data_IF_070807375662
#
_entry.id   IF_070807375662
#
_cell.length_a   1.000
_cell.length_b   1.000
_cell.length_c   1.000
_cell.angle_alpha   90.00
_cell.angle_beta   90.00
_cell.angle_gamma   90.00
#
_symmetry.space_group_name_H-M   'P 1'
#
loop_
_entity.id
_entity.type
_entity.pdbx_description
1 polymer ?
#
# COMPACT_ATOMS: atom_id res chain seq x y z
N UNK A 1 -8.65 -74.50 -62.28
CA UNK A 1 -7.45 -73.86 -61.75
C UNK A 1 -7.73 -72.32 -61.45
N UNK A 2 -8.23 -72.06 -60.18
CA UNK A 2 -7.82 -71.07 -59.54
C UNK A 2 -8.12 -69.55 -60.04
N UNK A 3 -9.15 -68.70 -59.91
CA UNK A 3 -8.93 -67.37 -58.90
C UNK A 3 -8.29 -66.06 -59.78
N UNK A 4 -7.74 -64.83 -59.74
CA UNK A 4 -8.80 -63.91 -58.99
C UNK A 4 -8.97 -62.50 -59.39
N UNK A 5 -10.14 -61.79 -58.89
CA UNK A 5 -9.93 -59.80 -59.13
C UNK A 5 -9.09 -59.23 -59.05
N UNK A 6 -8.97 -57.89 -59.43
CA UNK A 6 -9.16 -56.16 -59.24
C UNK A 6 -9.29 -55.28 -59.49
N UNK A 7 -10.24 -54.45 -60.09
CA UNK A 7 -10.74 -53.48 -59.33
C UNK A 7 -8.83 -52.35 -59.18
N UNK A 8 -8.82 -51.25 -59.69
CA UNK A 8 -8.33 -50.34 -59.99
C UNK A 8 -8.63 -49.17 -59.98
N UNK A 9 -9.11 -48.05 -59.34
CA UNK A 9 -9.76 -47.08 -59.11
C UNK A 9 -8.72 -45.91 -59.60
N UNK A 10 -9.34 -44.70 -60.16
CA UNK A 10 -8.53 -43.90 -60.86
C UNK A 10 -8.01 -42.66 -59.73
N UNK A 11 -7.06 -42.35 -59.30
CA UNK A 11 -6.31 -41.24 -58.45
C UNK A 11 -6.02 -39.87 -58.81
N UNK A 12 -7.28 -38.93 -58.80
CA UNK A 12 -6.76 -37.92 -59.14
C UNK A 12 -5.61 -37.03 -58.17
N UNK A 13 -4.43 -36.62 -59.12
CA UNK A 13 -3.57 -35.62 -58.53
C UNK A 13 -3.45 -34.31 -58.70
N UNK A 14 -4.30 -33.53 -57.51
CA UNK A 14 -4.42 -31.97 -57.41
C UNK A 14 -3.14 -31.70 -56.77
N UNK A 15 -2.47 -30.86 -56.91
CA UNK A 15 -1.49 -30.22 -56.56
C UNK A 15 -1.86 -29.27 -55.86
N UNK A 16 -2.86 -29.10 -54.61
CA UNK A 16 -2.58 -28.24 -53.78
C UNK A 16 -1.57 -27.49 -52.78
N UNK A 17 -1.25 -26.55 -53.04
CA UNK A 17 -0.21 -25.56 -52.27
C UNK A 17 -0.14 -25.57 -50.87
N UNK A 18 0.59 -26.00 -49.63
CA UNK A 18 0.49 -26.27 -48.57
C UNK A 18 1.27 -24.29 -48.45
N UNK A 19 0.01 -23.36 -48.26
CA UNK A 19 -0.32 -22.26 -47.32
C UNK A 19 0.47 -22.67 -45.99
N UNK A 20 1.10 -22.86 -45.44
CA UNK A 20 1.39 -22.71 -43.48
C UNK A 20 1.46 -21.12 -43.31
N UNK A 21 0.84 -20.65 -43.22
CA UNK A 21 1.25 -18.98 -42.52
C UNK A 21 1.14 -19.78 -40.98
N UNK A 22 2.23 -20.03 -41.22
CA UNK A 22 2.91 -19.55 -39.50
C UNK A 22 2.31 -18.50 -39.49
N UNK A 23 1.12 -18.07 -38.64
CA UNK A 23 1.43 -17.29 -37.15
C UNK A 23 2.14 -17.52 -36.27
N UNK A 24 3.61 -16.60 -36.82
CA UNK A 24 4.34 -16.03 -36.09
C UNK A 24 3.26 -15.45 -34.55
N UNK A 25 3.16 -16.27 -33.44
CA UNK A 25 2.83 -16.21 -32.16
C UNK A 25 3.45 -15.00 -32.06
N UNK A 26 3.46 -13.72 -32.69
CA UNK A 26 3.66 -12.40 -31.83
C UNK A 26 3.59 -12.90 -30.59
N UNK A 27 4.08 -13.37 -29.29
CA UNK A 27 4.30 -13.33 -27.82
C UNK A 27 4.30 -11.77 -27.78
N UNK A 28 2.62 -10.90 -27.87
CA UNK A 28 2.37 -9.57 -27.35
C UNK A 28 2.15 -10.42 -25.51
N UNK A 29 3.29 -10.01 -24.98
CA UNK A 29 3.42 -9.69 -23.52
C UNK A 29 1.81 -8.84 -23.13
N UNK A 30 0.84 -9.84 -23.37
CA UNK A 30 -0.20 -9.22 -22.82
C UNK A 30 -0.25 -8.93 -21.25
N UNK A 31 0.18 -8.14 -20.40
CA UNK A 31 0.05 -7.42 -19.27
C UNK A 31 -1.35 -7.89 -19.07
N UNK A 32 -1.51 -9.04 -18.37
CA UNK A 32 -2.82 -10.05 -17.14
C UNK A 32 -3.35 -8.82 -16.77
N UNK A 33 -3.95 -7.96 -16.62
CA UNK A 33 -4.42 -7.07 -15.68
C UNK A 33 -4.57 -7.28 -14.68
N UNK A 34 -4.26 -6.81 -13.49
CA UNK A 34 -3.99 -7.32 -12.04
C UNK A 34 -5.68 -7.70 -11.71
N UNK A 35 -5.73 -8.34 -10.89
CA UNK A 35 -7.81 -9.40 -10.78
C UNK A 35 -7.25 -9.59 -9.37
N UNK A 36 -8.42 -9.41 -8.44
CA UNK A 36 -8.52 -9.85 -7.12
C UNK A 36 -9.02 -11.06 -7.15
N UNK A 37 -8.33 -11.93 -7.13
CA UNK A 37 -8.79 -13.21 -6.91
C UNK A 37 -8.52 -14.08 -5.61
N UNK A 38 -9.54 -15.35 -5.31
CA UNK A 38 -9.42 -15.97 -4.18
C UNK A 38 -7.84 -16.06 -3.81
N UNK A 39 -6.65 -16.63 -4.52
CA UNK A 39 -5.46 -16.97 -3.42
C UNK A 39 -4.92 -15.27 -2.98
N UNK A 40 -5.21 -14.53 -4.07
CA UNK A 40 -5.25 -12.78 -3.43
C UNK A 40 -5.39 -12.59 -2.07
N UNK A 41 -7.16 -12.92 -1.75
CA UNK A 41 -7.75 -12.56 -1.11
C UNK A 41 -7.15 -13.80 0.38
N UNK A 42 -6.77 -14.82 -0.42
CA UNK A 42 -5.78 -15.28 1.09
C UNK A 42 -5.22 -15.26 1.17
N UNK A 43 -3.81 -14.83 0.97
CA UNK A 43 -2.46 -14.22 0.59
C UNK A 43 -2.91 -12.82 1.60
N UNK A 44 -3.71 -11.84 1.37
CA UNK A 44 -4.01 -10.91 2.29
C UNK A 44 -5.12 -11.13 3.51
N UNK A 45 -5.73 -12.12 4.10
CA UNK A 45 -6.26 -12.58 4.75
C UNK A 45 -5.12 -13.72 5.74
N UNK A 46 -3.83 -13.97 5.02
CA UNK A 46 -2.85 -14.55 6.35
C UNK A 46 -1.87 -13.54 6.44
N UNK A 47 -1.56 -12.48 5.56
CA UNK A 47 -0.96 -10.88 6.10
C UNK A 47 -2.04 -10.42 7.60
N UNK A 48 -3.34 -10.84 8.06
CA UNK A 48 -3.92 -10.61 9.33
C UNK A 48 -4.44 -8.98 8.36
N UNK A 49 -4.82 -8.85 7.20
CA UNK A 49 -5.31 -7.63 6.68
C UNK A 49 -7.03 -7.98 6.43
N UNK A 50 -7.47 -6.99 6.20
CA UNK A 50 -8.94 -7.19 5.94
C UNK A 50 -9.26 -7.30 4.32
N UNK A 51 -9.84 -8.37 4.09
CA UNK A 51 -10.10 -8.90 2.69
C UNK A 51 -11.47 -8.29 1.91
N UNK A 52 -11.96 -7.88 2.62
CA UNK A 52 -13.57 -7.32 2.17
C UNK A 52 -13.52 -6.69 1.22
N UNK A 53 -12.89 -5.50 0.81
CA UNK A 53 -12.95 -4.52 0.28
C UNK A 53 -12.02 -4.74 -0.94
N UNK A 54 -11.26 -5.02 -1.05
CA UNK A 54 -10.04 -4.99 -1.76
C UNK A 54 -10.08 -4.70 -3.22
N UNK A 55 -9.35 -3.98 -3.61
CA UNK A 55 -9.64 -2.86 -5.25
C UNK A 55 -8.65 -2.94 -5.40
N UNK A 56 -8.41 -3.08 -6.98
CA UNK A 56 -7.27 -2.58 -7.73
C UNK A 56 -7.09 -1.22 -8.28
N UNK A 57 -6.30 -0.73 -7.64
CA UNK A 57 -6.14 0.95 -7.58
C UNK A 57 -4.60 0.66 -8.66
N UNK A 58 -4.04 1.96 -9.24
CA UNK A 58 -2.90 2.73 -9.95
C UNK A 58 -2.05 2.66 -8.65
N UNK A 59 -0.73 2.61 -8.48
CA UNK A 59 0.13 2.78 -7.35
C UNK A 59 1.11 3.55 -8.62
N UNK A 60 1.79 4.64 -7.44
CA UNK A 60 2.76 5.65 -8.45
C UNK A 60 4.12 5.56 -8.01
N UNK A 61 5.29 4.80 -8.63
CA UNK A 61 6.41 4.88 -8.47
C UNK A 61 7.36 5.87 -7.89
N UNK A 62 8.61 6.05 -7.61
CA UNK A 62 9.82 7.23 -7.46
C UNK A 62 9.59 7.84 -9.02
N UNK A 63 9.53 7.42 -9.69
CA UNK A 63 10.40 7.38 -10.68
C UNK A 63 8.89 8.27 -12.21
N UNK A 64 7.76 8.00 -11.38
CA UNK A 64 6.28 8.84 -12.19
C UNK A 64 5.89 7.54 -12.52
N UNK A 65 6.43 6.46 -13.03
CA UNK A 65 6.04 5.27 -13.38
C UNK A 65 4.70 4.75 -12.62
N UNK A 66 3.85 4.04 -13.25
CA UNK A 66 2.72 3.55 -12.59
C UNK A 66 2.49 1.86 -12.72
N UNK A 67 2.27 1.11 -11.42
CA UNK A 67 1.58 0.03 -11.94
C UNK A 67 0.12 -0.29 -11.27
N UNK A 68 -0.32 -1.34 -11.22
CA UNK A 68 -1.41 -2.02 -10.54
C UNK A 68 -1.33 -2.19 -9.26
N UNK A 69 -1.63 -2.51 -7.91
CA UNK A 69 -1.86 -2.40 -7.24
C UNK A 69 -3.02 -2.58 -6.21
N UNK A 70 -2.98 -3.40 -4.90
CA UNK A 70 -3.74 -4.13 -4.17
C UNK A 70 -4.27 -2.94 -3.35
N UNK A 71 -5.71 -1.89 -3.27
CA UNK A 71 -6.09 -1.30 -2.17
C UNK A 71 -6.60 -2.11 -0.96
N UNK A 72 -6.30 -2.10 0.02
CA UNK A 72 -6.46 -3.02 1.12
C UNK A 72 -6.93 -1.77 2.45
N UNK A 73 -8.12 -2.36 3.16
CA UNK A 73 -8.40 -1.37 4.36
C UNK A 73 -8.98 0.24 4.21
N UNK A 74 -8.88 0.44 2.70
CA UNK A 74 -8.94 2.30 2.45
C UNK A 74 -7.97 2.78 2.27
N UNK A 75 -6.64 2.36 2.62
CA UNK A 75 -5.63 3.14 2.95
C UNK A 75 -4.42 2.62 2.80
N UNK A 76 -3.97 0.82 2.66
CA UNK A 76 -2.83 0.26 2.38
C UNK A 76 -2.82 -0.21 1.28
N UNK A 77 -1.86 -0.02 0.17
CA UNK A 77 -1.35 -0.27 -1.16
C UNK A 77 -0.57 -1.25 -0.68
N UNK A 78 -0.60 -2.59 -1.62
CA UNK A 78 0.43 -4.04 -1.85
C UNK A 78 0.04 -3.78 -2.92
N UNK A 79 1.76 -3.77 -3.67
CA UNK A 79 1.64 -4.53 -5.11
C UNK A 79 2.20 -5.83 -5.12
N UNK A 80 1.77 -6.38 -6.00
CA UNK A 80 1.93 -7.65 -6.44
C UNK A 80 3.14 -8.28 -5.86
N UNK A 81 3.97 -7.93 -6.24
CA UNK A 81 5.37 -8.05 -5.79
C UNK A 81 5.44 -7.84 -4.49
N UNK A 82 5.17 -7.18 -3.49
CA UNK A 82 5.09 -6.74 -2.43
C UNK A 82 4.13 -8.16 -1.59
N UNK A 83 2.84 -8.30 -2.38
CA UNK A 83 2.09 -9.42 -1.73
C UNK A 83 3.26 -10.79 -1.72
N UNK A 84 4.06 -10.97 -2.89
CA UNK A 84 4.77 -12.28 -3.09
C UNK A 84 6.06 -12.52 -1.95
N UNK A 85 7.03 -11.24 -1.54
CA UNK A 85 7.50 -11.20 -0.86
C UNK A 85 7.18 -11.01 0.61
N UNK A 86 6.17 -11.03 1.16
CA UNK A 86 5.65 -10.44 2.49
C UNK A 86 5.28 -12.26 3.26
N UNK A 87 6.30 -12.61 3.82
CA UNK A 87 6.25 -13.88 4.35
C UNK A 87 5.84 -13.87 6.25
N UNK A 88 5.20 -14.51 6.62
CA UNK A 88 4.88 -14.50 7.77
C UNK A 88 5.68 -15.49 8.70
N UNK A 89 6.15 -14.68 9.49
CA UNK A 89 6.85 -15.72 10.86
C UNK A 89 6.38 -14.43 12.03
N UNK A 90 5.52 -15.63 13.29
CA UNK A 90 5.75 -14.87 14.29
C UNK A 90 4.42 -15.10 15.07
N UNK A 91 3.47 -16.03 15.95
CA UNK A 91 2.59 -16.12 16.83
C UNK A 91 2.04 -15.07 17.17
N UNK A 92 0.84 -14.71 17.59
CA UNK A 92 -0.41 -14.16 18.47
C UNK A 92 -0.07 -13.19 19.38
N UNK A 93 -0.61 -11.82 19.56
CA UNK A 93 -1.40 -11.51 20.58
C UNK A 93 -1.87 -9.71 20.27
N UNK A 94 -3.03 -9.65 20.25
CA UNK A 94 -3.91 -8.20 20.27
C UNK A 94 -2.66 -7.79 20.67
N UNK A 95 -2.70 -6.70 20.21
CA UNK A 95 -3.01 -4.81 20.03
C UNK A 95 -1.62 -4.24 19.41
N UNK A 96 -2.01 -2.57 19.67
CA UNK A 96 -0.75 -1.72 18.62
C UNK A 96 0.20 -2.31 17.79
N UNK A 97 -0.05 -1.87 16.55
CA UNK A 97 0.44 -2.97 15.48
C UNK A 97 1.22 -2.76 14.73
N UNK A 98 2.60 -3.39 14.67
CA UNK A 98 3.45 -3.02 13.38
C UNK A 98 3.58 -4.03 12.88
N UNK A 99 4.05 -4.40 11.44
CA UNK A 99 4.71 -5.57 10.47
C UNK A 99 5.54 -5.83 11.06
N UNK A 100 5.83 -7.51 9.88
CA UNK A 100 6.99 -8.04 10.24
C UNK A 100 8.00 -7.10 9.74
N UNK A 101 7.78 -6.31 8.90
CA UNK A 101 8.88 -5.54 8.36
C UNK A 101 8.98 -3.86 8.93
N UNK A 102 10.11 -3.56 9.21
CA UNK A 102 10.61 -1.91 9.62
C UNK A 102 11.42 -1.79 8.91
N UNK A 103 11.57 -0.05 9.28
CA UNK A 103 12.86 0.73 8.39
C UNK A 103 13.50 -0.31 9.34
N UNK A 104 15.34 -0.29 8.63
CA UNK A 104 16.52 -0.18 9.58
C UNK A 104 16.92 0.95 9.42
N UNK A 105 17.10 0.58 10.97
CA UNK A 105 17.83 2.18 11.96
C UNK A 105 19.08 1.86 12.55
N UNK A 106 20.13 2.77 12.72
CA UNK A 106 19.48 4.01 12.84
C UNK A 106 19.29 4.76 11.34
N UNK A 107 18.79 5.78 10.91
CA UNK A 107 18.72 6.09 9.03
C UNK A 107 17.84 7.69 9.30
N UNK A 108 18.53 8.41 8.22
CA UNK A 108 17.39 9.42 7.60
C UNK A 108 16.84 9.19 6.65
N UNK A 109 15.27 9.68 6.30
CA UNK A 109 13.91 8.97 5.65
C UNK A 109 14.12 10.43 4.77
N UNK A 110 14.43 10.75 3.51
CA UNK A 110 14.72 11.93 2.76
C UNK A 110 12.78 11.53 2.44
N UNK A 111 12.07 12.41 2.53
CA UNK A 111 11.04 12.86 2.11
C UNK A 111 10.95 13.75 1.45
N UNK A 112 9.46 13.64 -0.25
CA UNK A 112 9.91 14.71 -0.54
C UNK A 112 8.52 15.23 -0.74
N UNK A 113 7.88 16.00 -0.76
CA UNK A 113 6.19 16.48 -0.85
C UNK A 113 6.25 17.03 -2.63
N UNK A 114 5.31 16.60 -3.49
CA UNK A 114 5.03 17.31 -4.34
C UNK A 114 4.76 18.39 -4.47
N UNK A 115 6.15 19.98 -5.18
CA UNK A 115 5.39 21.14 -5.57
C UNK A 115 5.45 21.28 -6.90
N UNK A 116 4.62 22.83 -7.17
CA UNK A 116 4.48 23.04 -8.34
C UNK A 116 3.30 23.13 -9.39
N UNK A 117 3.17 23.28 -10.47
CA UNK A 117 1.90 23.30 -11.42
C UNK A 117 1.44 21.75 -11.89
N UNK A 118 0.76 21.20 -11.23
CA UNK A 118 0.17 20.00 -11.77
C UNK A 118 -0.74 19.85 -11.09
N UNK A 119 -1.77 18.14 -10.99
CA UNK A 119 -2.82 17.71 -10.27
C UNK A 119 -2.01 16.75 -9.00
N UNK A 120 -1.17 16.41 -9.28
CA UNK A 120 0.04 15.75 -8.31
C UNK A 120 0.81 16.75 -7.24
N UNK A 121 1.01 17.77 -7.79
CA UNK A 121 0.96 18.66 -6.75
C UNK A 121 0.57 18.82 -5.52
N UNK A 122 0.79 18.94 -4.39
CA UNK A 122 0.11 18.76 -3.02
C UNK A 122 0.10 20.94 -2.61
N UNK A 123 -0.97 20.77 -2.31
CA UNK A 123 -1.71 22.15 -2.10
C UNK A 123 -0.99 22.77 -0.53
N UNK A 124 -0.88 24.41 -0.88
CA UNK A 124 -0.65 24.82 0.40
C UNK A 124 -0.71 24.41 1.74
N UNK A 125 -2.05 23.57 1.82
CA UNK A 125 -3.03 23.41 2.91
C UNK A 125 -2.04 21.74 3.10
N UNK A 126 -2.12 21.07 2.04
CA UNK A 126 -1.38 19.64 2.41
C UNK A 126 -0.18 19.73 2.78
N UNK A 127 1.02 20.74 2.06
CA UNK A 127 1.65 20.68 2.64
C UNK A 127 2.39 21.10 3.63
N UNK A 128 1.84 21.90 4.86
CA UNK A 128 1.43 22.33 5.87
C UNK A 128 1.20 21.59 6.58
N UNK A 129 -0.02 20.86 6.51
CA UNK A 129 0.16 19.51 7.26
C UNK A 129 1.53 18.28 7.20
N UNK A 130 1.66 18.11 5.96
CA UNK A 130 2.45 17.51 6.07
C UNK A 130 4.22 17.60 6.83
N UNK A 131 4.31 19.10 6.59
CA UNK A 131 5.60 19.62 7.25
C UNK A 131 5.33 19.61 9.02
N UNK A 132 3.68 19.53 9.50
CA UNK A 132 3.91 19.20 10.46
C UNK A 132 4.14 17.89 11.15
N UNK A 133 3.52 16.90 10.33
CA UNK A 133 3.60 15.87 10.75
C UNK A 133 4.81 15.68 10.45
N UNK A 134 5.73 15.75 10.15
CA UNK A 134 7.49 15.14 9.79
C UNK A 134 8.21 16.17 11.02
N UNK A 135 7.99 17.21 11.44
CA UNK A 135 7.93 17.89 12.72
C UNK A 135 7.77 17.30 13.60
N UNK A 136 7.05 16.74 14.16
CA UNK A 136 6.30 16.32 15.31
C UNK A 136 6.78 14.47 15.37
N UNK A 137 7.19 13.70 14.32
CA UNK A 137 7.81 12.91 14.76
C UNK A 137 9.18 12.94 14.51
N UNK A 138 9.77 14.34 14.40
CA UNK A 138 11.35 14.48 14.47
C UNK A 138 11.73 14.86 16.17
N UNK A 139 10.66 15.46 16.54
CA UNK A 139 10.35 15.89 17.78
C UNK A 139 10.84 15.12 18.87
N UNK A 140 9.99 13.54 18.39
CA UNK A 140 10.48 12.60 19.59
C UNK A 140 11.96 12.10 19.61
N UNK A 141 13.08 12.46 18.66
CA UNK A 141 14.47 12.20 18.82
C UNK A 141 14.67 10.24 18.87
N UNK A 142 13.90 10.31 17.71
CA UNK A 142 14.07 8.75 17.56
C UNK A 142 15.10 8.02 16.37
N UNK A 143 15.74 6.73 16.29
CA UNK A 143 16.12 6.63 15.84
C UNK A 143 16.19 6.78 14.49
N UNK A 144 15.14 7.00 13.76
CA UNK A 144 15.08 7.54 12.69
C UNK A 144 14.31 8.78 12.47
N UNK A 145 15.47 9.38 11.36
CA UNK A 145 14.57 10.99 11.31
C UNK A 145 14.17 11.27 10.12
N UNK A 146 13.21 12.31 9.37
CA UNK A 146 12.89 12.54 9.22
C UNK A 146 13.48 14.06 8.49
N UNK A 147 13.97 14.17 6.91
CA UNK A 147 13.97 15.26 6.18
C UNK A 147 13.17 15.61 5.33
N UNK A 148 12.20 16.86 5.12
CA UNK A 148 11.25 16.95 4.02
C UNK A 148 11.72 18.38 3.25
N UNK A 149 11.41 18.10 1.82
CA UNK A 149 11.71 18.96 1.19
C UNK A 149 10.30 19.32 0.18
N UNK A 150 9.81 20.53 0.15
CA UNK A 150 8.95 20.41 -1.55
C UNK A 150 9.63 20.92 -2.50
N UNK A 151 9.40 19.57 -3.58
CA UNK A 151 10.06 19.42 -4.79
C UNK A 151 9.45 19.38 -6.26
N UNK A 152 9.19 19.48 -7.39
CA UNK A 152 9.07 18.81 -8.97
C UNK A 152 9.82 17.82 -8.78
N UNK A 153 11.03 17.55 -8.54
CA UNK A 153 11.85 16.32 -8.86
C UNK A 153 11.57 15.76 -7.25
N UNK A 154 11.59 14.10 -7.55
CA UNK A 154 11.61 13.17 -6.64
C UNK A 154 12.90 12.26 -6.39
N UNK A 155 14.04 13.27 -7.33
CA UNK A 155 15.48 12.30 -6.53
C UNK A 155 15.91 12.33 -5.41
N UNK A 156 16.92 10.86 -5.42
CA UNK A 156 16.90 10.70 -4.05
C UNK A 156 16.58 10.75 -2.59
N UNK A 157 14.56 11.10 -2.98
CA UNK A 157 13.69 10.86 -1.78
C UNK A 157 13.48 9.26 -1.57
N UNK A 158 13.21 8.98 -0.07
CA UNK A 158 12.50 7.62 -0.11
C UNK A 158 11.54 7.39 0.32
N UNK A 159 11.06 8.86 0.23
CA UNK A 159 9.40 8.82 0.06
C UNK A 159 8.57 9.79 -1.04
N UNK A 160 8.10 9.33 -1.50
CA UNK A 160 7.30 10.63 -1.92
C UNK A 160 6.03 10.45 -2.16
N UNK A 161 5.80 12.25 -1.45
CA UNK A 161 4.11 12.51 -0.81
C UNK A 161 3.56 13.32 -2.41
N UNK A 162 2.13 12.80 -2.77
CA UNK A 162 1.98 13.48 -4.28
C UNK A 162 0.67 13.67 -3.84
N UNK A 163 -0.22 14.50 -4.58
CA UNK A 163 -1.93 14.45 -4.34
C UNK A 163 -2.24 13.93 -5.47
N UNK A 164 -3.41 13.14 -5.03
CA UNK A 164 -4.22 12.37 -6.05
C UNK A 164 -5.68 12.56 -6.00
N UNK A 165 -6.72 13.04 -7.56
CA UNK A 165 -8.10 13.21 -7.24
C UNK A 165 -8.59 11.95 -6.41
N UNK A 166 -9.31 12.37 -5.62
CA UNK A 166 -10.33 11.28 -4.65
C UNK A 166 -11.40 12.22 -3.36
N UNK A 167 -11.47 11.22 -3.02
CA UNK A 167 -12.75 11.90 -1.86
C UNK A 167 -11.22 11.90 -0.14
N UNK A 168 -12.06 12.56 0.56
CA UNK A 168 -10.58 13.02 1.87
C UNK A 168 -10.11 11.67 2.48
N UNK A 169 -8.59 11.58 2.36
CA UNK A 169 -8.36 10.47 3.04
C UNK A 169 -6.60 10.30 2.51
N UNK A 170 -5.62 9.69 2.60
CA UNK A 170 -4.37 9.20 2.02
C UNK A 170 -4.21 7.76 1.79
N UNK A 171 -3.72 7.14 1.10
CA UNK A 171 -3.04 5.81 0.91
C UNK A 171 -1.69 5.70 1.02
N UNK A 172 -1.09 4.47 1.99
CA UNK A 172 0.50 4.27 1.54
C UNK A 172 0.82 2.57 1.39
N UNK A 173 1.81 2.40 1.95
CA UNK A 173 2.32 0.87 2.16
C UNK A 173 2.92 0.34 3.05
N UNK A 174 3.72 -0.33 3.32
CA UNK A 174 4.51 -1.29 4.40
C UNK A 174 5.74 -1.33 4.04
N UNK A 175 7.07 -0.73 4.53
CA UNK A 175 8.52 -0.86 4.74
C UNK A 175 8.58 -2.41 4.35
N UNK A 176 9.54 -2.46 3.28
CA UNK A 176 10.18 -3.80 3.02
C UNK A 176 11.76 -3.81 2.53
N UNK A 177 12.22 -5.09 2.74
CA UNK A 177 14.07 -4.83 3.20
C UNK A 177 14.61 -3.84 3.67
N UNK A 178 14.40 -3.54 5.60
CA UNK A 178 14.38 -2.56 5.95
C UNK A 178 14.18 -0.73 4.93
N UNK A 179 13.90 -0.88 3.99
CA UNK A 179 13.45 0.18 3.49
C UNK A 179 11.85 0.91 3.75
N UNK A 180 11.69 2.32 3.58
CA UNK A 180 10.19 2.43 3.84
C UNK A 180 9.54 2.26 2.52
N UNK A 181 8.08 1.97 3.01
CA UNK A 181 7.69 2.39 1.93
C UNK A 181 7.45 3.60 0.90
N UNK A 182 7.86 3.68 -0.13
CA UNK A 182 8.09 5.19 -0.77
C UNK A 182 7.53 5.47 -1.62
N UNK A 183 5.80 5.49 -1.31
CA UNK A 183 4.83 6.25 -2.34
C UNK A 183 3.60 6.78 -0.93
N UNK A 184 3.49 8.02 -0.89
CA UNK A 184 1.92 8.46 -0.24
C UNK A 184 1.32 9.34 -1.23
N UNK A 185 0.44 9.09 -1.21
CA UNK A 185 -1.59 9.77 -1.90
C UNK A 185 -1.98 10.14 -0.84
N UNK A 186 -1.86 11.60 -1.07
CA UNK A 186 -2.82 12.16 -0.36
C UNK A 186 -4.25 13.14 -1.27
N UNK A 187 -5.64 12.08 -1.03
CA UNK A 187 -6.21 12.85 -1.95
C UNK A 187 -6.91 14.24 -1.63
N UNK A 188 -7.46 15.05 -2.69
CA UNK A 188 -7.92 16.14 -3.06
C UNK A 188 -8.95 16.36 -2.01
N UNK A 189 -9.88 15.47 -1.51
CA UNK A 189 -10.91 16.09 -0.22
C UNK A 189 -10.15 16.09 0.78
N UNK A 190 -8.80 16.12 1.31
CA UNK A 190 -8.44 16.78 2.47
C UNK A 190 -8.50 18.53 2.04
N UNK A 191 -8.37 18.92 0.76
CA UNK A 191 -8.41 20.53 0.74
C UNK A 191 -9.20 21.01 1.14
N UNK A 192 -10.64 20.40 1.31
CA UNK A 192 -11.81 21.36 2.40
C UNK A 192 -11.63 21.01 3.60
N UNK A 193 -10.52 20.58 3.99
CA UNK A 193 -10.67 19.98 5.84
C UNK A 193 -8.93 21.10 6.22
N UNK A 194 -9.16 21.04 7.56
CA UNK A 194 -8.52 21.89 8.49
C UNK A 194 -6.99 21.23 8.25
N UNK A 195 -5.24 21.96 8.32
CA UNK A 195 -4.49 21.78 8.20
C UNK A 195 -4.57 20.75 9.35
N UNK A 196 -4.86 20.78 10.58
CA UNK A 196 -4.61 19.74 11.84
C UNK A 196 -4.94 18.11 11.36
N UNK A 197 -6.47 18.53 10.17
CA UNK A 197 -6.60 16.96 9.73
C UNK A 197 -5.42 16.46 8.42
N UNK A 198 -5.35 17.49 7.92
CA UNK A 198 -4.17 17.09 6.52
C UNK A 198 -2.81 16.49 7.60
N UNK A 199 -2.16 17.28 8.50
CA UNK A 199 -1.19 16.68 9.46
C UNK A 199 -1.63 15.60 10.17
N UNK A 200 -3.02 15.08 10.15
CA UNK A 200 -3.33 14.15 10.89
C UNK A 200 -3.03 12.46 10.05
N UNK A 201 -3.71 13.18 8.88
CA UNK A 201 -3.72 12.19 7.71
C UNK A 201 -2.01 11.88 7.21
N UNK A 202 -1.46 12.92 6.92
CA UNK A 202 -0.12 12.57 6.73
C UNK A 202 1.06 12.27 7.36
N UNK A 203 0.43 12.20 8.69
CA UNK A 203 1.04 11.37 9.95
C UNK A 203 1.17 9.60 9.74
N UNK A 204 -0.12 9.94 9.84
CA UNK A 204 -0.71 8.23 9.38
C UNK A 204 -0.04 7.71 8.11
N UNK A 205 -0.05 7.69 6.95
CA UNK A 205 0.24 7.39 5.64
C UNK A 205 1.81 6.88 5.72
N UNK A 206 2.64 8.05 6.95
CA UNK A 206 3.98 8.20 6.91
C UNK A 206 4.02 7.04 8.19
N UNK A 207 3.27 6.98 8.93
CA UNK A 207 3.46 5.53 9.89
C UNK A 207 3.21 4.55 9.35
N UNK A 208 2.38 4.26 8.46
CA UNK A 208 2.17 2.91 7.30
C UNK A 208 3.72 2.89 6.58
N UNK A 209 4.07 3.85 5.98
CA UNK A 209 5.68 3.53 5.62
C UNK A 209 6.64 3.67 6.54
N UNK A 210 6.47 3.43 7.75
CA UNK A 210 7.48 3.04 8.71
C UNK A 210 6.63 2.02 9.35
N UNK A 211 5.91 1.09 9.27
CA UNK A 211 5.06 0.16 9.68
C UNK A 211 4.47 -0.19 10.67
N UNK A 212 4.02 1.26 10.80
CA UNK A 212 2.55 1.10 11.89
C UNK A 212 1.13 0.71 10.98
N UNK A 213 0.66 -0.53 11.68
CA UNK A 213 -0.68 -0.53 11.19
C UNK A 213 -2.16 0.02 12.35
N UNK A 214 -2.99 -0.30 11.44
CA UNK A 214 -4.20 0.78 12.57
C UNK A 214 -4.09 -0.53 13.48
N UNK A 215 -4.47 0.92 14.61
CA UNK A 215 -4.74 0.90 15.97
C UNK A 215 -6.16 -0.34 16.38
N UNK A 216 -7.03 0.37 15.52
CA UNK A 216 -8.92 -0.28 15.72
C UNK A 216 -9.28 -1.35 14.22
N UNK A 217 -7.97 -1.93 14.18
CA UNK A 217 -7.93 -2.97 12.92
C UNK A 217 -8.69 -4.13 13.67
N UNK A 218 -8.95 -4.59 14.92
CA UNK A 218 -9.83 -5.32 15.03
C UNK A 218 -11.36 -5.14 15.41
N UNK A 219 -11.49 -3.91 15.36
CA UNK A 219 -13.01 -3.57 15.53
C UNK A 219 -13.29 -2.51 13.84
N UNK A 220 -12.81 -1.73 13.54
CA UNK A 220 -12.82 -0.71 12.71
C UNK A 220 -13.74 0.38 13.48
N UNK A 221 -13.97 0.34 14.63
CA UNK A 221 -14.38 1.24 15.62
C UNK A 221 -14.52 2.97 14.82
N UNK A 222 -13.16 2.92 14.81
CA UNK A 222 -13.23 4.81 14.30
C UNK A 222 -13.77 4.70 12.85
N UNK A 223 -14.52 3.48 11.76
CA UNK A 223 -15.00 3.75 11.01
C UNK A 223 -17.06 3.62 11.05
N UNK A 224 -16.98 3.53 12.71
CA UNK A 224 -18.31 3.14 13.00
C UNK A 224 -19.06 2.07 12.13
N UNK A 225 -18.02 1.22 12.43
CA UNK A 225 -17.91 -0.37 11.87
C UNK A 225 -17.64 -0.87 13.43
N UNK A 226 -18.02 -2.35 13.84
CA UNK A 226 -17.87 -3.09 14.54
C UNK A 226 -17.93 -4.84 14.44
N UNK A 227 -16.87 -4.73 13.42
CA UNK A 227 -16.69 -6.23 12.30
C UNK A 227 -15.15 -6.42 12.90
N UNK A 228 -14.66 -7.17 13.47
CA UNK A 228 -12.85 -7.66 12.78
C UNK A 228 -12.47 -8.17 11.88
N UNK A 229 -11.48 -7.34 11.56
CA UNK A 229 -11.21 -7.40 10.33
C UNK A 229 -10.27 -9.05 9.91
N UNK A 230 -10.62 -9.72 10.68
CA UNK A 230 -10.22 -11.47 10.58
C UNK A 230 -9.81 -12.42 11.80
N UNK A 231 -9.22 -13.40 11.77
CA UNK A 231 -8.81 -13.95 12.92
C UNK A 231 -7.10 -13.04 13.47
N UNK A 232 -7.18 -12.78 14.53
CA UNK A 232 -5.57 -12.37 14.67
C UNK A 232 -4.66 -13.57 14.53
N UNK A 233 -3.84 -12.89 13.75
CA UNK A 233 -3.09 -14.01 12.48
C UNK A 233 -1.87 -13.25 13.06
N UNK A 234 -0.95 -14.05 12.42
CA UNK A 234 0.33 -13.72 12.55
C UNK A 234 1.02 -12.54 11.37
N UNK A 235 0.97 -11.55 11.70
CA UNK A 235 1.44 -10.31 10.71
C UNK A 235 0.82 -8.87 11.79
N UNK A 236 0.33 -8.99 12.71
CA UNK A 236 0.09 -7.63 13.57
C UNK A 236 0.76 -8.02 14.69
N UNK A 237 1.74 -7.22 15.10
CA UNK A 237 2.28 -7.99 16.19
C UNK A 237 2.31 -6.56 16.95
N UNK A 238 2.05 -6.57 17.95
CA UNK A 238 1.78 -5.87 19.59
C UNK A 238 3.18 -5.01 19.82
N UNK A 239 3.02 -3.75 19.62
CA UNK A 239 3.89 -3.15 20.37
C UNK A 239 4.08 -3.08 22.05
N UNK A 240 5.27 -3.68 22.67
CA UNK A 240 5.04 -3.81 24.31
C UNK A 240 5.30 -2.03 24.56
N UNK A 241 3.91 -2.18 25.91
CA UNK A 241 3.91 -0.35 26.55
C UNK A 241 2.80 -0.23 25.99
N UNK A 242 2.20 -0.19 25.36
CA UNK A 242 0.92 0.42 24.90
C UNK A 242 -0.39 -0.41 25.02
N UNK A 243 -1.60 0.22 25.63
CA UNK A 243 -2.55 -0.23 25.76
C UNK A 243 -3.36 -1.61 25.21
N UNK A 244 -3.69 -2.23 25.04
CA UNK A 244 -4.41 -3.20 24.01
C UNK A 244 -5.56 -2.63 23.52
N UNK A 245 -6.61 -2.15 24.20
CA UNK A 245 -8.20 -2.09 23.51
C UNK A 245 -8.11 -0.47 22.48
N UNK A 246 -9.12 -0.13 22.06
CA UNK A 246 -9.83 1.05 21.27
C UNK A 246 -9.04 1.64 22.16
N UNK A 247 -7.83 2.46 21.14
CA UNK A 247 -7.26 4.18 21.39
C UNK A 247 -8.06 5.10 20.40
N UNK A 248 -9.47 5.96 21.10
CA UNK A 248 -10.09 6.96 20.14
C UNK A 248 -8.75 8.03 19.92
N UNK A 249 -8.03 8.37 20.27
CA UNK A 249 -6.98 9.23 20.09
C UNK A 249 -6.05 9.00 19.08
N UNK A 250 -5.24 7.64 18.84
CA UNK A 250 -4.53 7.39 18.17
C UNK A 250 -4.72 7.80 16.54
N UNK A 251 -3.33 8.39 16.37
CA UNK A 251 -3.72 9.30 14.92
C UNK A 251 -3.27 7.83 13.98
N UNK A 252 -3.00 6.77 14.59
CA UNK A 252 -3.12 5.33 13.22
C UNK A 252 -4.43 4.61 13.70
N UNK A 253 -5.69 5.43 13.92
CA UNK A 253 -6.85 4.79 13.87
C UNK A 253 -7.59 4.42 12.27
N UNK A 254 -7.92 3.62 12.13
CA UNK A 254 -8.38 3.58 10.57
C UNK A 254 -9.20 4.55 9.69
N UNK A 255 -10.06 5.30 11.02
CA UNK A 255 -10.88 6.57 10.11
C UNK A 255 -10.48 7.75 10.98
N UNK A 256 -10.01 8.93 10.43
CA UNK A 256 -10.12 10.15 10.64
C UNK A 256 -10.84 11.01 11.05
N UNK A 257 -11.65 11.63 12.02
CA UNK A 257 -12.21 12.86 12.24
C UNK A 257 -12.45 13.86 11.34
N UNK A 258 -13.36 14.87 11.57
CA UNK A 258 -13.02 16.47 10.71
C UNK A 258 -12.29 17.27 11.85
N UNK A 259 -12.18 17.23 13.07
CA UNK A 259 -11.77 17.95 14.14
C UNK A 259 -9.91 17.31 14.60
N UNK A 260 -9.34 16.65 13.63
CA UNK A 260 -8.18 16.37 14.16
C UNK A 260 -7.52 16.92 14.22
N UNK A 261 -6.45 17.42 14.93
CA UNK A 261 -5.11 18.03 15.20
C UNK A 261 -3.81 17.92 14.84
N UNK A 262 -3.99 16.47 14.32
CA UNK A 262 -2.42 15.63 14.13
C UNK A 262 -1.77 15.96 15.09
N UNK A 263 -2.02 15.65 16.15
CA UNK A 263 -1.07 14.97 17.84
C UNK A 263 -1.36 13.62 17.85
N UNK A 264 -0.16 13.50 18.17
CA UNK A 264 0.12 12.04 18.68
C UNK A 264 0.15 12.15 20.08
N UNK A 265 -0.86 10.95 20.41
CA UNK A 265 -0.86 10.78 22.50
C UNK A 265 0.29 10.17 22.54
N UNK A 266 0.13 9.52 24.16
CA UNK A 266 0.98 8.92 24.64
C UNK A 266 0.79 7.57 24.03
N UNK A 267 0.45 7.13 23.70
CA UNK A 267 0.41 5.27 22.93
C UNK A 267 1.47 5.24 22.01
N UNK A 268 1.05 6.42 20.77
CA UNK A 268 1.62 6.25 19.80
C UNK A 268 3.19 6.74 19.84
N UNK A 269 3.57 7.69 20.54
CA UNK A 269 4.94 7.58 21.36
C UNK A 269 5.42 6.93 21.74
N UNK A 270 4.85 6.14 23.02
CA UNK A 270 5.54 4.80 23.40
C UNK A 270 5.75 3.58 22.15
N UNK A 271 4.68 3.60 21.41
CA UNK A 271 4.98 2.84 19.74
C UNK A 271 6.40 2.73 18.97
N UNK A 272 6.12 4.50 18.62
CA UNK A 272 7.20 4.99 18.17
C UNK A 272 8.49 4.75 19.27
N UNK A 273 8.32 5.03 19.99
CA UNK A 273 10.36 4.87 21.13
C UNK A 273 10.83 3.74 20.84
N UNK A 274 9.64 2.68 20.94
CA UNK A 274 9.59 0.71 21.19
C UNK A 274 10.69 0.58 20.04
N UNK A 275 9.96 1.42 18.42
CA UNK A 275 10.37 0.73 17.51
C UNK A 275 11.87 1.74 17.09
N UNK A 276 11.63 2.54 17.58
CA UNK A 276 12.84 3.52 16.68
C UNK A 276 13.15 4.71 17.80
#
# INVERSE_FOLDING_TARGET
MKKIKSILALSFIALTLFSCNKEEETTQTSQESLKVTPEVLNKISALSLNNSDVQVVKNTKLDGTTEDAFLVEGDIIITQDQLNKMDLHGGITTEQYRTTNLVSAPRTIRVVGLSGTGTSALTTNMRNGLQAAINRYNNLGLSINFTLTFSSSTSGANIVVRRQTGSAGGVAGFPSGGAPFNSVTLYSGLDSYSTGVNAHVSAHEIGHCIGLRHTDWFSRQSCGQNSNEGTAGVGAIHIPGTPTGYDSSSYMRACFGSNETGAFNSNDITALNYLY
#
